data_IF_785999674470
#
_entry.id   IF_785999674470
#
_cell.length_a   1.000
_cell.length_b   1.000
_cell.length_c   1.000
_cell.angle_alpha   90.00
_cell.angle_beta   90.00
_cell.angle_gamma   90.00
#
_symmetry.space_group_name_H-M   'P 1'
#
loop_
_entity.id
_entity.type
_entity.pdbx_description
1 polymer ?
#
# COMPACT_ATOMS: atom_id res chain seq x y z
N UNK A 1 38.54 47.53 -10.75
CA UNK A 1 37.90 47.19 -11.66
C UNK A 1 37.57 46.15 -12.04
N UNK A 2 38.30 45.39 -12.19
CA UNK A 2 38.47 43.98 -13.02
C UNK A 2 37.80 42.65 -12.06
N UNK A 3 37.45 42.73 -10.92
CA UNK A 3 36.76 42.30 -9.75
C UNK A 3 35.16 41.96 -9.86
N UNK A 4 34.79 43.33 -10.50
CA UNK A 4 33.26 43.07 -10.37
C UNK A 4 32.45 43.06 -11.99
N UNK A 5 33.58 43.37 -12.84
CA UNK A 5 32.97 42.55 -14.18
C UNK A 5 33.10 41.24 -14.62
N UNK A 6 33.93 40.54 -13.62
CA UNK A 6 33.70 39.21 -13.68
C UNK A 6 32.78 38.72 -12.78
N UNK A 7 32.63 39.33 -11.37
CA UNK A 7 31.22 38.79 -10.66
C UNK A 7 29.40 39.02 -11.43
N UNK A 8 29.56 40.42 -12.65
CA UNK A 8 27.98 40.42 -13.06
C UNK A 8 28.15 39.19 -14.03
N UNK A 9 29.26 39.04 -14.68
CA UNK A 9 28.93 37.98 -16.08
C UNK A 9 28.65 36.36 -15.31
N UNK A 10 29.27 36.30 -13.54
CA UNK A 10 28.84 35.13 -12.65
C UNK A 10 27.22 35.17 -12.81
N UNK A 11 26.82 35.98 -11.89
CA UNK A 11 25.44 36.44 -11.61
C UNK A 11 24.51 36.73 -12.62
N UNK A 12 24.47 36.95 -13.96
CA UNK A 12 23.66 36.78 -15.68
C UNK A 12 24.07 35.34 -15.82
N UNK A 13 24.75 35.03 -15.55
CA UNK A 13 25.10 33.56 -16.38
C UNK A 13 24.20 32.35 -15.27
N UNK A 14 24.24 32.53 -13.61
CA UNK A 14 23.48 31.88 -12.98
C UNK A 14 21.68 32.32 -13.18
N UNK A 15 21.64 33.62 -13.19
CA UNK A 15 20.44 33.95 -13.77
C UNK A 15 19.56 33.44 -14.67
N UNK A 16 20.38 33.43 -15.89
CA UNK A 16 19.88 32.81 -17.09
C UNK A 16 19.78 31.26 -16.80
N UNK A 17 20.51 30.94 -16.25
CA UNK A 17 20.51 29.05 -15.89
C UNK A 17 19.27 28.88 -15.33
N UNK A 18 18.72 29.77 -13.92
CA UNK A 18 17.77 29.47 -13.59
C UNK A 18 16.28 29.94 -14.26
N UNK A 19 16.70 31.42 -15.33
CA UNK A 19 14.98 31.16 -16.15
C UNK A 19 15.28 30.22 -16.94
N UNK A 20 16.26 29.41 -17.43
CA UNK A 20 15.88 27.99 -18.41
C UNK A 20 15.42 27.47 -17.24
N UNK A 21 16.11 26.88 -16.40
CA UNK A 21 15.07 25.94 -15.63
C UNK A 21 14.01 26.16 -15.41
N UNK A 22 13.36 27.28 -14.92
CA UNK A 22 12.02 27.77 -14.57
C UNK A 22 11.49 27.54 -16.04
N UNK A 23 11.38 28.19 -17.24
CA UNK A 23 10.87 28.16 -18.57
C UNK A 23 10.87 26.54 -18.99
N UNK A 24 12.06 25.57 -18.89
CA UNK A 24 11.42 24.24 -18.84
C UNK A 24 10.70 23.41 -18.29
N UNK A 25 10.78 24.07 -17.15
CA UNK A 25 9.59 23.11 -15.91
C UNK A 25 8.09 24.13 -16.54
N UNK A 26 8.10 25.27 -16.66
CA UNK A 26 6.77 25.51 -17.34
C UNK A 26 6.09 25.29 -18.61
N UNK A 27 7.25 24.25 -19.22
CA UNK A 27 6.79 23.66 -20.69
C UNK A 27 6.12 22.75 -20.15
N UNK A 28 6.87 22.29 -19.62
CA UNK A 28 6.61 20.48 -19.07
C UNK A 28 5.59 20.29 -18.07
N UNK A 29 5.25 21.25 -17.63
CA UNK A 29 3.92 21.68 -16.89
C UNK A 29 2.73 22.28 -17.88
N UNK A 30 3.15 23.17 -18.46
CA UNK A 30 2.22 23.58 -19.74
C UNK A 30 1.59 22.28 -20.52
N UNK A 31 2.46 21.84 -21.00
CA UNK A 31 2.43 20.55 -21.82
C UNK A 31 1.73 19.47 -21.54
N UNK A 32 1.76 18.95 -19.61
CA UNK A 32 1.02 18.19 -19.34
C UNK A 32 -0.20 18.85 -18.41
N UNK A 33 -0.39 20.05 -18.58
CA UNK A 33 -2.03 20.79 -17.87
C UNK A 33 -2.76 21.24 -19.66
N UNK A 34 -2.01 21.35 -20.36
CA UNK A 34 -2.97 21.56 -21.79
C UNK A 34 -3.29 20.47 -22.59
N UNK A 35 -2.41 19.05 -22.81
CA UNK A 35 -2.23 17.97 -23.29
C UNK A 35 -2.81 16.75 -22.56
N UNK A 36 -1.61 16.89 -21.44
CA UNK A 36 -1.95 15.42 -20.49
C UNK A 36 -3.55 15.44 -19.77
N UNK A 37 -3.16 14.82 -18.51
CA UNK A 37 -4.43 14.66 -17.60
C UNK A 37 -4.20 15.35 -16.78
N UNK A 38 -2.93 16.21 -16.91
CA UNK A 38 -3.40 17.24 -15.95
C UNK A 38 -2.85 16.54 -14.00
N UNK A 39 -2.61 15.19 -14.11
CA UNK A 39 -1.95 14.36 -13.02
C UNK A 39 -0.50 15.03 -12.46
N UNK A 40 0.19 15.30 -12.86
CA UNK A 40 1.35 15.62 -12.90
C UNK A 40 2.44 14.98 -13.11
N UNK A 41 2.05 14.20 -13.93
CA UNK A 41 3.14 12.33 -14.20
C UNK A 41 3.51 12.27 -15.64
N UNK A 42 4.80 13.07 -15.42
CA UNK A 42 5.49 13.03 -16.58
C UNK A 42 5.79 11.87 -18.26
N UNK A 43 5.06 10.41 -17.47
CA UNK A 43 5.47 9.22 -17.94
C UNK A 43 4.07 8.61 -18.65
N UNK A 44 3.12 9.77 -19.25
CA UNK A 44 2.31 9.32 -19.91
C UNK A 44 2.44 8.78 -21.40
N UNK A 45 2.02 7.87 -21.66
CA UNK A 45 2.27 7.04 -23.16
C UNK A 45 1.44 7.28 -24.39
N UNK A 46 0.33 8.60 -24.48
CA UNK A 46 -0.30 9.06 -25.30
C UNK A 46 0.96 9.67 -26.83
N UNK A 47 1.47 9.26 -27.78
CA UNK A 47 1.54 9.27 -28.52
C UNK A 47 2.13 11.46 -28.76
N UNK A 48 0.88 11.80 -28.90
CA UNK A 48 0.41 13.14 -29.14
C UNK A 48 1.16 13.94 -27.70
N UNK A 49 1.12 13.24 -26.55
CA UNK A 49 1.90 13.90 -25.28
C UNK A 49 3.30 13.90 -25.50
N UNK A 50 3.68 12.40 -25.81
CA UNK A 50 5.56 12.63 -26.41
C UNK A 50 5.64 13.59 -27.00
N UNK A 51 5.36 13.53 -27.97
CA UNK A 51 5.58 14.55 -28.98
C UNK A 51 5.66 15.35 -28.54
N UNK A 52 4.67 16.45 -27.75
CA UNK A 52 4.61 17.93 -27.39
C UNK A 52 5.99 17.80 -26.63
N UNK A 53 5.97 16.97 -25.43
CA UNK A 53 6.86 17.19 -24.46
C UNK A 53 8.57 16.73 -25.41
N UNK A 54 8.76 16.34 -26.43
CA UNK A 54 10.01 16.29 -26.84
C UNK A 54 10.04 17.73 -27.77
N UNK A 55 8.83 18.00 -28.18
CA UNK A 55 9.21 19.89 -28.79
C UNK A 55 9.93 20.32 -27.78
N UNK A 56 8.76 20.71 -26.41
CA UNK A 56 9.11 21.27 -25.51
C UNK A 56 10.68 21.44 -24.87
N UNK A 57 11.07 19.88 -24.99
CA UNK A 57 12.37 19.57 -24.85
C UNK A 57 13.68 19.99 -25.72
N UNK A 58 12.96 20.00 -26.89
CA UNK A 58 14.03 20.80 -27.81
C UNK A 58 14.33 22.27 -27.72
N UNK A 59 12.98 22.98 -27.63
CA UNK A 59 13.02 24.46 -27.55
C UNK A 59 13.92 24.77 -26.57
N UNK A 60 13.75 24.18 -25.63
CA UNK A 60 13.94 23.84 -24.23
C UNK A 60 15.72 24.20 -24.43
N UNK A 61 16.15 23.23 -24.65
CA UNK A 61 17.58 22.99 -25.07
C UNK A 61 18.25 23.91 -26.17
N UNK A 62 17.44 24.23 -27.30
CA UNK A 62 18.05 25.32 -28.15
C UNK A 62 17.75 26.78 -26.97
N UNK A 63 17.09 26.94 -26.28
CA UNK A 63 17.25 28.33 -25.21
C UNK A 63 18.32 27.92 -24.50
N UNK A 64 18.55 27.02 -24.40
CA UNK A 64 19.59 26.80 -23.39
C UNK A 64 21.02 26.81 -23.61
N UNK A 65 20.93 25.78 -25.14
CA UNK A 65 22.39 26.31 -25.84
C UNK A 65 22.38 28.19 -26.11
N UNK A 66 22.23 28.45 -26.48
CA UNK A 66 21.78 30.24 -26.57
C UNK A 66 22.18 30.81 -25.49
N UNK A 67 21.54 30.61 -24.16
CA UNK A 67 22.18 31.43 -23.58
C UNK A 67 23.88 31.27 -22.53
N UNK A 68 23.99 29.85 -22.94
CA UNK A 68 25.26 28.91 -22.54
C UNK A 68 26.55 29.08 -23.57
N UNK A 69 26.35 29.38 -24.72
CA UNK A 69 27.42 29.56 -25.75
C UNK A 69 28.19 30.60 -25.90
N UNK A 70 28.63 31.40 -24.53
CA UNK A 70 29.35 32.37 -24.31
C UNK A 70 30.22 31.80 -22.20
N UNK A 71 29.32 30.40 -22.55
CA UNK A 71 29.42 30.48 -20.85
C UNK A 71 31.23 29.45 -20.99
N UNK A 72 31.29 29.27 -19.49
CA UNK A 72 32.86 28.23 -19.52
C UNK A 72 32.82 26.94 -20.40
N UNK A 73 33.61 26.15 -21.09
CA UNK A 73 33.38 25.28 -21.22
C UNK A 73 32.81 24.09 -20.38
N UNK A 74 33.45 23.68 -19.31
CA UNK A 74 32.58 23.02 -18.09
C UNK A 74 31.34 22.73 -18.22
N UNK A 75 30.77 24.33 -17.66
CA UNK A 75 29.50 24.77 -17.50
C UNK A 75 28.57 24.04 -18.87
N UNK A 76 28.96 24.12 -19.89
CA UNK A 76 28.43 23.75 -21.30
C UNK A 76 28.37 22.07 -21.32
N UNK A 77 29.93 22.01 -21.01
CA UNK A 77 30.01 19.91 -21.11
C UNK A 77 29.01 19.53 -20.35
N UNK A 78 29.22 20.15 -18.96
CA UNK A 78 28.16 19.13 -17.59
C UNK A 78 26.87 19.43 -18.23
N UNK A 79 25.79 20.75 -18.63
CA UNK A 79 24.32 20.65 -18.77
C UNK A 79 24.03 19.91 -20.10
N UNK A 80 24.92 20.00 -21.14
CA UNK A 80 24.50 18.66 -22.33
C UNK A 80 24.70 17.44 -22.04
N UNK A 81 25.61 16.84 -21.44
CA UNK A 81 25.88 15.51 -20.70
C UNK A 81 24.51 15.52 -19.62
N UNK A 82 23.84 15.94 -18.63
CA UNK A 82 22.68 16.16 -18.27
C UNK A 82 21.60 16.02 -19.14
N UNK A 83 21.65 17.35 -19.71
CA UNK A 83 20.11 16.83 -20.85
C UNK A 83 20.44 15.48 -21.65
N UNK A 84 21.53 15.12 -22.09
CA UNK A 84 21.96 13.87 -22.99
C UNK A 84 21.20 12.68 -22.09
N UNK A 85 21.65 12.71 -20.65
CA UNK A 85 21.31 11.35 -19.81
C UNK A 85 19.78 11.51 -19.56
N UNK A 86 19.46 12.68 -19.60
CA UNK A 86 17.88 12.56 -19.59
C UNK A 86 16.84 12.39 -20.79
N UNK A 87 17.57 12.88 -21.97
CA UNK A 87 16.84 12.52 -23.32
C UNK A 87 17.06 10.60 -23.36
N UNK A 88 18.25 10.26 -22.94
CA UNK A 88 18.37 8.47 -22.99
C UNK A 88 17.40 7.90 -22.31
N UNK A 89 17.59 8.72 -20.99
CA UNK A 89 16.28 8.09 -20.19
C UNK A 89 15.04 8.03 -20.64
N UNK A 90 14.35 8.90 -20.93
CA UNK A 90 13.05 9.21 -21.26
C UNK A 90 12.88 8.25 -22.74
N UNK A 91 14.13 8.29 -23.66
CA UNK A 91 13.89 7.20 -25.05
C UNK A 91 13.81 6.09 -24.75
N UNK A 92 14.55 5.38 -23.73
CA UNK A 92 14.35 4.39 -23.12
C UNK A 92 12.97 3.54 -22.44
N UNK A 93 12.35 4.66 -21.60
CA UNK A 93 11.01 4.44 -21.40
C UNK A 93 10.00 4.83 -22.51
N UNK A 94 10.05 5.63 -23.51
CA UNK A 94 9.20 5.17 -24.56
C UNK A 94 9.31 3.69 -25.37
N UNK A 95 10.39 3.54 -25.92
CA UNK A 95 10.69 2.30 -26.04
C UNK A 95 10.20 1.02 -25.32
N UNK A 96 10.46 0.75 -24.09
CA UNK A 96 9.86 -0.25 -23.20
C UNK A 96 8.66 -0.21 -23.24
N UNK A 97 7.78 0.95 -23.17
CA UNK A 97 6.83 1.22 -22.79
C UNK A 97 5.68 1.05 -24.09
N UNK A 98 6.25 1.03 -25.62
CA UNK A 98 5.61 0.27 -26.62
C UNK A 98 5.58 -1.34 -26.40
N UNK A 99 6.98 -1.61 -26.70
CA UNK A 99 7.44 -3.19 -25.75
C UNK A 99 6.43 -3.72 -24.99
N UNK A 100 6.35 -3.09 -23.86
CA UNK A 100 5.32 -3.41 -22.88
C UNK A 100 3.76 -3.21 -23.30
N UNK A 101 3.06 -2.24 -23.87
CA UNK A 101 1.78 -2.34 -24.53
C UNK A 101 1.57 -3.47 -25.40
N UNK A 102 2.97 -3.74 -26.22
CA UNK A 102 2.54 -4.67 -27.29
C UNK A 102 2.65 -6.02 -26.80
N UNK A 103 3.07 -6.19 -25.58
CA UNK A 103 3.24 -7.44 -25.13
C UNK A 103 1.91 -7.89 -24.49
N UNK A 104 1.45 -7.16 -23.57
CA UNK A 104 -0.13 -6.81 -22.85
C UNK A 104 -1.09 -6.80 -24.48
N UNK A 105 -0.83 -6.68 -24.85
CA UNK A 105 -2.37 -6.41 -26.07
C UNK A 105 -2.01 -8.29 -26.22
N UNK A 106 -1.41 -8.64 -26.91
CA UNK A 106 -1.02 -10.50 -27.07
C UNK A 106 -1.67 -11.20 -26.17
N UNK A 107 -0.94 -11.06 -24.63
CA UNK A 107 -1.42 -12.08 -23.93
C UNK A 107 -2.99 -11.88 -23.54
N UNK A 108 -3.47 -10.61 -23.48
CA UNK A 108 -4.40 -10.35 -22.88
C UNK A 108 -5.66 -10.29 -24.04
N UNK A 109 -5.56 -11.23 -25.23
CA UNK A 109 -6.50 -11.24 -26.51
C UNK A 109 -6.91 -13.22 -26.35
N UNK A 110 -6.25 -13.63 -25.67
CA UNK A 110 -6.30 -14.90 -25.31
C UNK A 110 -7.01 -15.58 -24.14
N UNK A 111 -7.30 -14.34 -23.12
CA UNK A 111 -7.59 -15.07 -21.64
C UNK A 111 -8.74 -13.94 -21.51
N UNK A 112 -9.98 -14.47 -20.34
CA UNK A 112 -10.99 -13.61 -20.31
C UNK A 112 -10.95 -12.50 -19.66
N UNK A 113 -10.62 -11.14 -20.06
CA UNK A 113 -10.95 -9.96 -19.41
C UNK A 113 -11.58 -9.61 -18.32
N UNK A 114 -11.35 -9.73 -17.24
CA UNK A 114 -12.04 -9.23 -16.12
C UNK A 114 -11.20 -8.08 -15.50
N UNK A 115 -12.77 -6.96 -15.76
CA UNK A 115 -12.53 -5.95 -14.71
C UNK A 115 -12.54 -5.65 -13.52
N UNK A 116 -11.14 -5.17 -12.62
CA UNK A 116 -11.51 -5.28 -10.93
C UNK A 116 -12.58 -5.07 -10.61
N UNK A 117 -12.62 -4.33 -9.30
CA UNK A 117 -13.74 -3.76 -8.65
C UNK A 117 -13.10 -2.34 -8.73
N UNK A 118 -14.66 -1.95 -8.85
CA UNK A 118 -14.53 -0.24 -9.25
C UNK A 118 -14.41 -0.07 -7.27
N UNK A 119 -13.18 0.96 -6.73
CA UNK A 119 -13.23 1.04 -5.14
C UNK A 119 -13.79 1.78 -5.13
N UNK A 120 -13.58 2.95 -5.78
CA UNK A 120 -14.78 4.85 -6.15
C UNK A 120 -15.02 5.06 -4.97
N UNK A 121 -15.98 4.03 -4.47
CA UNK A 121 -16.94 4.40 -3.64
C UNK A 121 -17.41 4.06 -2.31
N UNK A 122 -15.86 3.30 -1.87
CA UNK A 122 -16.14 2.58 -1.21
C UNK A 122 -15.23 2.72 0.32
N UNK A 123 -14.63 3.85 0.44
CA UNK A 123 -13.43 4.95 1.58
C UNK A 123 -14.23 5.93 1.33
N UNK A 124 -13.79 6.37 2.93
CA UNK A 124 -14.34 7.77 3.23
C UNK A 124 -12.65 8.44 3.53
N UNK A 125 -12.30 9.58 3.58
CA UNK A 125 -11.04 10.24 3.89
C UNK A 125 -10.33 10.27 5.17
N UNK A 126 -9.12 9.86 5.91
CA UNK A 126 -9.51 9.81 7.44
C UNK A 126 -7.81 10.44 7.42
N UNK A 127 -7.77 11.54 7.78
CA UNK A 127 -6.79 12.06 8.32
C UNK A 127 -5.31 11.29 8.92
N UNK A 128 -5.34 10.55 9.73
CA UNK A 128 -4.24 9.37 10.09
C UNK A 128 -4.28 8.02 9.27
N UNK A 129 -5.38 7.57 8.81
CA UNK A 129 -5.29 5.86 8.26
C UNK A 129 -5.27 6.60 6.61
N UNK A 130 -5.20 7.78 5.91
CA UNK A 130 -5.77 8.35 4.54
C UNK A 130 -6.98 7.46 4.16
N UNK A 131 -7.61 6.27 3.90
CA UNK A 131 -8.43 5.87 3.59
C UNK A 131 -9.31 4.99 4.39
N UNK A 132 -10.19 4.83 4.71
CA UNK A 132 -10.89 3.78 5.38
C UNK A 132 -12.48 3.23 4.94
N UNK A 133 -12.80 2.38 5.41
CA UNK A 133 -14.28 1.63 4.52
C UNK A 133 -15.33 3.40 5.37
N UNK A 134 -16.42 3.44 4.15
CA UNK A 134 -17.71 5.02 4.55
C UNK A 134 -18.21 3.95 5.95
N UNK A 135 -18.52 4.80 6.52
CA UNK A 135 -19.08 4.70 8.68
C UNK A 135 -20.60 3.86 7.86
N UNK A 136 -21.67 2.75 8.41
CA UNK A 136 -22.97 2.74 8.29
C UNK A 136 -23.06 2.14 6.91
N UNK A 137 -22.31 1.67 5.45
CA UNK A 137 -22.41 1.76 4.18
C UNK A 137 -22.20 0.17 4.11
N UNK A 138 -22.71 0.13 2.43
CA UNK A 138 -22.68 -1.54 2.36
C UNK A 138 -21.66 -1.08 0.96
N UNK A 139 -20.40 -1.41 0.92
CA UNK A 139 -19.81 -1.86 -0.43
C UNK A 139 -19.88 -2.81 -1.13
N UNK A 140 -19.94 -2.87 -2.59
CA UNK A 140 -20.30 -3.67 -3.24
C UNK A 140 -18.81 -3.71 -4.37
N UNK A 141 -18.24 -5.10 -4.15
CA UNK A 141 -17.03 -5.31 -4.80
C UNK A 141 -17.43 -6.26 -6.23
N UNK A 142 -17.46 -6.19 -7.27
CA UNK A 142 -17.91 -6.20 -8.44
C UNK A 142 -16.96 -6.68 -9.29
N UNK A 143 -16.56 -8.25 -9.49
CA UNK A 143 -15.97 -8.66 -10.64
C UNK A 143 -16.60 -8.71 -12.26
N UNK A 144 -16.13 -8.65 -13.61
CA UNK A 144 -16.93 -8.24 -14.72
C UNK A 144 -16.01 -8.97 -15.39
N UNK A 145 -16.95 -9.68 -16.19
CA UNK A 145 -16.37 -10.49 -17.63
C UNK A 145 -17.02 -9.81 -18.79
N UNK A 146 -16.27 -9.63 -19.83
CA UNK A 146 -16.67 -8.86 -20.82
C UNK A 146 -17.91 -7.83 -20.39
N UNK A 147 -17.98 -6.77 -19.91
CA UNK A 147 -18.92 -5.65 -19.13
C UNK A 147 -20.07 -6.78 -18.20
N UNK A 148 -19.76 -8.08 -18.43
CA UNK A 148 -21.04 -8.09 -17.56
C UNK A 148 -20.47 -8.57 -15.97
N UNK A 149 -21.04 -8.32 -14.87
CA UNK A 149 -20.91 -8.98 -13.60
C UNK A 149 -21.14 -10.47 -13.44
N UNK A 150 -19.67 -10.87 -12.83
CA UNK A 150 -19.44 -12.46 -12.97
C UNK A 150 -19.67 -12.92 -11.39
N UNK A 151 -19.08 -11.86 -10.30
CA UNK A 151 -19.04 -12.15 -9.23
C UNK A 151 -20.08 -10.67 -8.99
N UNK A 152 -20.79 -10.42 -7.88
CA UNK A 152 -20.84 -9.46 -6.76
C UNK A 152 -21.28 -9.62 -5.16
N UNK A 153 -20.41 -8.65 -4.34
CA UNK A 153 -20.03 -9.66 -3.37
C UNK A 153 -20.45 -8.07 -2.19
N UNK A 154 -21.45 -8.43 -1.47
CA UNK A 154 -21.98 -6.98 -0.26
C UNK A 154 -20.93 -6.67 0.60
N UNK A 155 -20.39 -6.33 0.95
CA UNK A 155 -19.55 -5.68 2.18
C UNK A 155 -19.72 -4.72 3.07
N UNK A 156 -20.17 -4.88 4.37
CA UNK A 156 -20.90 -4.00 5.40
C UNK A 156 -19.84 -3.29 6.20
N UNK A 157 -19.98 -1.56 6.43
CA UNK A 157 -19.22 -1.42 7.45
C UNK A 157 -20.09 -0.95 8.68
N UNK A 158 -19.61 -1.07 9.92
CA UNK A 158 -20.20 -0.50 11.01
C UNK A 158 -20.11 1.14 11.00
N UNK A 159 -20.63 1.46 12.55
CA UNK A 159 -20.79 3.38 12.43
C UNK A 159 -18.96 3.44 13.36
N UNK A 160 -18.41 2.55 12.89
CA UNK A 160 -16.61 2.54 13.31
C UNK A 160 -15.93 2.56 12.37
N UNK A 161 -16.61 2.30 10.78
CA UNK A 161 -15.62 2.13 9.94
C UNK A 161 -14.91 0.75 9.88
N UNK A 162 -15.75 -0.26 10.99
CA UNK A 162 -15.46 -1.54 10.83
C UNK A 162 -16.05 -2.39 9.95
N UNK A 163 -15.18 -3.72 8.81
CA UNK A 163 -16.35 -4.25 8.58
C UNK A 163 -16.84 -5.72 9.52
N UNK A 164 -18.46 -5.66 9.18
CA UNK A 164 -19.35 -6.70 9.76
C UNK A 164 -19.19 -7.67 9.91
N UNK A 165 -18.80 -8.38 11.11
CA UNK A 165 -18.70 -9.77 11.34
C UNK A 165 -20.15 -10.46 12.12
N UNK A 166 -20.73 -11.16 10.95
CA UNK A 166 -22.42 -11.12 11.76
C UNK A 166 -22.38 -12.42 12.18
N UNK A 167 -23.35 -12.51 13.30
CA UNK A 167 -23.45 -13.70 14.13
C UNK A 167 -23.18 -14.89 13.71
N UNK A 168 -23.08 -16.34 13.85
CA UNK A 168 -23.15 -17.27 13.21
C UNK A 168 -24.28 -17.92 13.77
N UNK A 169 -24.87 -17.83 14.82
CA UNK A 169 -26.19 -17.95 15.78
C UNK A 169 -26.75 -16.86 16.55
N UNK A 170 -28.19 -16.62 16.23
CA UNK A 170 -28.65 -16.06 17.54
C UNK A 170 -29.08 -16.44 18.78
N UNK A 171 -28.93 -17.86 19.05
CA UNK A 171 -28.90 -18.38 20.34
C UNK A 171 -27.82 -17.79 21.55
N UNK A 172 -26.99 -17.27 21.11
CA UNK A 172 -25.66 -16.98 22.31
C UNK A 172 -25.85 -15.64 22.52
N UNK A 173 -26.14 -15.41 23.69
CA UNK A 173 -27.26 -14.08 24.09
C UNK A 173 -25.81 -12.97 24.48
N UNK A 174 -24.64 -13.59 24.84
CA UNK A 174 -23.88 -12.69 25.96
C UNK A 174 -22.31 -13.18 25.58
N UNK A 175 -21.82 -12.50 24.73
CA UNK A 175 -20.17 -12.37 24.20
C UNK A 175 -19.58 -11.18 25.02
N UNK A 176 -18.75 -12.14 26.22
CA UNK A 176 -18.34 -11.18 27.02
C UNK A 176 -16.38 -10.85 26.82
N UNK A 177 -16.29 -11.13 25.90
CA UNK A 177 -14.86 -11.12 25.20
C UNK A 177 -14.64 -10.56 23.84
N UNK A 178 -13.77 -9.76 23.66
CA UNK A 178 -13.10 -9.12 22.36
C UNK A 178 -12.33 -9.92 21.72
N UNK A 179 -12.43 -10.06 20.28
CA UNK A 179 -11.45 -10.42 19.50
C UNK A 179 -10.99 -9.44 18.03
N UNK A 180 -9.88 -8.55 18.88
CA UNK A 180 -9.70 -7.40 17.61
C UNK A 180 -8.98 -7.74 16.83
N UNK A 181 -9.53 -7.66 15.07
CA UNK A 181 -8.27 -8.26 14.16
C UNK A 181 -7.85 -7.35 13.24
N UNK A 182 -7.00 -7.13 13.35
CA UNK A 182 -6.21 -5.93 12.67
C UNK A 182 -5.03 -6.91 11.25
N UNK A 183 -4.86 -6.40 9.89
CA UNK A 183 -4.53 -7.23 9.21
C UNK A 183 -4.68 -6.41 7.60
N UNK A 184 -4.70 -6.65 6.53
CA UNK A 184 -4.79 -6.43 5.09
C UNK A 184 -6.15 -6.76 4.61
N UNK A 185 -6.36 -6.69 3.19
CA UNK A 185 -7.44 -7.14 2.41
C UNK A 185 -7.73 -9.01 3.28
N UNK A 186 -6.63 -9.61 3.17
CA UNK A 186 -6.73 -11.01 3.81
C UNK A 186 -7.95 -11.24 4.71
N UNK A 187 -7.21 -10.35 6.10
CA UNK A 187 -8.58 -10.44 7.20
C UNK A 187 -9.53 -9.48 6.92
N UNK A 188 -9.36 -8.65 5.98
CA UNK A 188 -10.65 -7.97 5.77
C UNK A 188 -11.68 -9.02 4.97
N UNK A 189 -11.21 -9.35 4.87
CA UNK A 189 -12.02 -11.05 3.91
C UNK A 189 -12.40 -10.25 2.30
N UNK A 190 -11.45 -9.47 1.70
CA UNK A 190 -11.88 -9.45 0.36
C UNK A 190 -12.32 -10.20 -0.79
N UNK A 191 -13.13 -10.15 -1.30
CA UNK A 191 -13.58 -10.80 -2.37
C UNK A 191 -14.36 -11.75 -2.09
N UNK A 192 -14.88 -11.81 -0.71
CA UNK A 192 -15.51 -12.62 0.08
C UNK A 192 -16.97 -12.40 0.99
N UNK A 193 -17.80 -13.10 1.55
CA UNK A 193 -18.86 -12.59 1.99
C UNK A 193 -18.77 -11.97 3.64
N UNK A 194 -19.37 -11.18 4.35
CA UNK A 194 -19.51 -11.17 5.29
C UNK A 194 -19.43 -11.93 6.50
N UNK A 195 -19.92 -13.52 6.40
CA UNK A 195 -19.79 -14.73 6.79
C UNK A 195 -18.62 -15.37 6.17
N UNK A 196 -18.12 -14.97 5.76
CA UNK A 196 -16.73 -15.89 4.91
C UNK A 196 -15.34 -15.35 5.53
N UNK A 197 -15.18 -14.29 6.18
CA UNK A 197 -14.30 -13.79 6.54
C UNK A 197 -13.38 -14.38 7.64
N UNK A 198 -12.37 -14.10 8.05
CA UNK A 198 -11.13 -14.24 8.99
C UNK A 198 -12.09 -14.27 10.48
N UNK A 199 -12.55 -13.08 10.84
CA UNK A 199 -13.11 -12.61 12.01
C UNK A 199 -14.18 -13.34 12.55
N UNK A 200 -15.32 -13.36 11.12
CA UNK A 200 -16.17 -14.63 10.87
C UNK A 200 -16.23 -15.86 11.85
N UNK A 201 -15.12 -16.60 10.73
CA UNK A 201 -14.91 -18.03 11.41
C UNK A 201 -14.36 -18.02 12.66
N UNK A 202 -13.75 -17.21 12.89
CA UNK A 202 -13.06 -16.81 14.52
C UNK A 202 -14.31 -16.94 15.60
N UNK A 203 -14.99 -16.37 15.33
CA UNK A 203 -16.17 -15.90 16.30
C UNK A 203 -17.44 -16.97 16.34
N UNK A 204 -17.11 -18.26 15.25
CA UNK A 204 -18.10 -18.74 14.93
C UNK A 204 -17.48 -20.42 15.94
N UNK A 205 -16.18 -20.64 15.70
CA UNK A 205 -15.59 -21.46 16.57
C UNK A 205 -15.47 -20.85 18.02
N UNK A 206 -15.51 -19.74 18.40
CA UNK A 206 -15.17 -18.94 19.75
C UNK A 206 -16.51 -18.39 20.28
N UNK A 207 -17.79 -19.12 20.65
CA UNK A 207 -19.11 -18.43 20.66
C UNK A 207 -18.97 -17.05 21.80
N UNK A 208 -17.94 -17.17 22.93
CA UNK A 208 -17.62 -16.42 24.09
C UNK A 208 -16.97 -14.97 23.35
N UNK A 209 -16.64 -15.24 21.86
CA UNK A 209 -15.71 -13.98 21.43
C UNK A 209 -16.69 -13.07 20.52
N UNK A 210 -16.91 -11.93 20.96
CA UNK A 210 -17.77 -11.11 19.54
C UNK A 210 -16.28 -10.34 18.93
N UNK A 211 -15.83 -10.65 17.32
CA UNK A 211 -14.83 -10.59 16.54
C UNK A 211 -15.42 -8.83 15.86
N UNK A 212 -14.05 -8.30 15.81
CA UNK A 212 -14.46 -6.79 15.72
C UNK A 212 -12.79 -6.63 14.19
N UNK A 213 -13.75 -6.34 13.05
CA UNK A 213 -12.17 -6.19 11.82
C UNK A 213 -12.43 -4.53 11.88
N UNK A 214 -10.52 -4.73 12.16
CA UNK A 214 -10.22 -3.37 11.99
C UNK A 214 -9.54 -3.09 10.63
N UNK A 215 -9.40 -4.52 9.75
CA UNK A 215 -8.67 -4.65 8.64
C UNK A 215 -9.53 -4.10 7.58
N UNK A 216 -8.49 -3.72 6.36
CA UNK A 216 -9.19 -2.98 5.35
C UNK A 216 -8.03 -3.45 4.03
N UNK A 217 -8.47 -3.08 3.12
CA UNK A 217 -7.92 -3.88 1.53
C UNK A 217 -6.73 -2.86 1.56
N UNK A 218 -5.27 -3.16 1.38
CA UNK A 218 -4.61 -1.93 1.66
C UNK A 218 -3.70 -1.79 2.75
N UNK A 219 -4.25 -1.89 4.00
CA UNK A 219 -4.07 -1.54 5.18
C UNK A 219 -2.55 -2.24 5.61
N UNK A 220 -1.71 -1.81 6.15
CA UNK A 220 -0.16 -2.03 6.18
C UNK A 220 0.14 -2.03 8.07
N UNK A 221 0.98 -2.70 8.56
CA UNK A 221 1.32 -2.60 9.96
C UNK A 221 1.18 -1.11 10.26
N UNK A 222 1.39 -0.09 9.47
CA UNK A 222 1.51 1.77 9.99
C UNK A 222 0.02 1.88 10.24
N UNK A 223 -1.08 1.25 9.57
CA UNK A 223 -2.23 1.53 9.78
C UNK A 223 -2.95 0.29 10.94
N UNK A 224 -2.55 -0.56 11.27
CA UNK A 224 -2.83 -0.55 12.97
C UNK A 224 -2.47 -0.37 13.76
N UNK A 225 -1.28 0.53 14.00
CA UNK A 225 -0.29 1.13 14.48
C UNK A 225 -1.29 3.10 15.11
N UNK A 226 -1.43 3.47 14.10
CA UNK A 226 -1.99 4.41 13.97
C UNK A 226 -3.52 4.85 14.25
N UNK A 227 -3.99 3.52 13.86
CA UNK A 227 -5.54 3.52 14.68
C UNK A 227 -5.52 3.38 15.89
N UNK A 228 -4.43 2.17 16.84
CA UNK A 228 -4.18 2.30 17.96
C UNK A 228 -3.55 3.46 18.58
N UNK A 229 -3.10 4.60 17.77
CA UNK A 229 -2.28 5.76 18.13
C UNK A 229 -3.54 6.97 18.78
N UNK A 230 -4.85 7.11 17.47
CA UNK A 230 -5.41 8.14 16.54
C UNK A 230 -6.98 7.66 17.85
N UNK A 231 -7.34 6.70 17.67
CA UNK A 231 -8.71 6.04 18.08
C UNK A 231 -8.56 5.46 19.66
N UNK A 232 -9.28 5.68 20.12
CA UNK A 232 -10.11 4.90 21.63
C UNK A 232 -10.74 3.55 20.95
N UNK A 233 -10.26 2.56 21.43
CA UNK A 233 -10.63 1.19 20.80
C UNK A 233 -11.72 0.41 21.79
N UNK A 234 -11.23 1.07 23.15
CA UNK A 234 -12.28 1.00 24.07
C UNK A 234 -13.64 1.41 24.17
N UNK A 235 -13.32 2.59 23.25
CA UNK A 235 -15.39 3.09 23.58
C UNK A 235 -15.85 2.35 22.55
N UNK A 236 -15.47 1.78 21.09
CA UNK A 236 -15.76 1.20 20.47
C UNK A 236 -16.07 -0.19 20.49
N UNK A 237 -15.50 -0.90 21.65
CA UNK A 237 -16.04 -2.26 22.17
C UNK A 237 -16.49 -2.49 23.79
N UNK A 238 -17.76 -3.07 23.84
CA UNK A 238 -18.18 -3.18 24.59
C UNK A 238 -17.66 -4.42 25.82
N UNK A 239 -16.95 -5.67 24.95
CA UNK A 239 -16.24 -6.08 25.99
C UNK A 239 -15.02 -5.84 26.96
N UNK A 240 -14.55 -6.14 28.08
CA UNK A 240 -13.78 -5.56 29.12
C UNK A 240 -12.23 -6.94 28.55
N UNK A 241 -12.64 -8.08 28.55
CA UNK A 241 -11.54 -8.83 28.20
C UNK A 241 -10.97 -9.76 26.90
N UNK A 242 -10.50 -9.75 26.10
CA UNK A 242 -9.93 -10.24 24.92
C UNK A 242 -8.58 -10.34 24.63
N UNK A 243 -9.02 -11.10 23.09
CA UNK A 243 -7.27 -10.71 22.46
C UNK A 243 -7.28 -9.83 21.21
N UNK A 244 -6.02 -9.43 20.89
CA UNK A 244 -5.60 -9.13 19.33
C UNK A 244 -5.37 -10.13 18.52
N UNK A 245 -5.36 -9.73 17.10
CA UNK A 245 -4.84 -10.47 16.33
C UNK A 245 -4.32 -10.12 15.27
N UNK A 246 -3.20 -10.14 14.78
CA UNK A 246 -2.70 -9.11 13.62
C UNK A 246 -1.92 -10.22 12.95
N UNK A 247 -2.61 -10.46 11.36
CA UNK A 247 -2.43 -10.86 9.92
C UNK A 247 -1.55 -10.84 9.55
N UNK A 248 -0.40 -11.21 9.20
CA UNK A 248 0.92 -10.70 8.82
C UNK A 248 0.95 -11.78 7.46
N UNK A 249 1.52 -11.02 6.45
CA UNK A 249 1.79 -11.41 5.04
C UNK A 249 2.89 -11.03 4.56
N UNK A 250 3.97 -11.63 3.99
CA UNK A 250 5.23 -10.52 3.38
C UNK A 250 5.17 -9.84 2.96
N UNK A 251 4.43 -9.02 2.22
CA UNK A 251 4.29 -7.93 1.29
C UNK A 251 3.57 -6.54 2.55
N UNK A 252 3.61 -7.22 3.52
CA UNK A 252 3.29 -5.76 4.45
C UNK A 252 4.93 -5.27 4.95
N UNK A 253 6.00 -6.04 4.45
CA UNK A 253 6.97 -5.14 4.16
C UNK A 253 7.06 -4.19 3.47
N UNK A 254 6.51 -4.25 2.36
CA UNK A 254 6.51 -3.24 1.11
C UNK A 254 5.95 -2.27 1.22
N UNK A 255 4.58 -2.34 2.09
CA UNK A 255 3.79 -1.39 3.28
C UNK A 255 4.16 -0.45 4.00
N UNK A 256 5.21 -1.37 4.86
CA UNK A 256 5.98 -0.49 5.94
C UNK A 256 6.94 0.66 5.41
N UNK A 257 7.55 0.33 4.42
CA UNK A 257 7.70 1.52 3.54
C UNK A 257 7.57 1.99 2.59
N UNK A 258 7.19 3.45 2.28
CA UNK A 258 6.58 3.88 1.10
C UNK A 258 7.28 3.58 -0.05
N UNK A 259 7.50 1.99 -0.70
CA UNK A 259 7.74 1.59 -1.86
C UNK A 259 6.92 2.25 -2.86
N UNK A 260 7.45 2.59 -4.14
CA UNK A 260 7.18 3.22 -5.40
C UNK A 260 5.91 2.64 -5.91
N UNK A 261 5.60 1.29 -5.82
CA UNK A 261 4.60 0.13 -6.11
C UNK A 261 3.77 0.71 -4.90
N UNK A 262 3.94 1.11 -3.58
CA UNK A 262 2.58 1.10 -2.75
C UNK A 262 1.97 2.48 -2.94
N UNK A 263 3.22 3.83 -2.71
CA UNK A 263 2.39 4.84 -3.06
C UNK A 263 1.93 4.86 -4.55
N UNK A 264 1.83 4.24 -5.32
CA UNK A 264 1.26 4.25 -6.59
C UNK A 264 -0.47 3.61 -5.81
N UNK A 265 -0.48 2.62 -5.60
CA UNK A 265 -1.58 1.76 -5.74
C UNK A 265 -2.52 2.06 -4.70
N UNK A 266 -1.72 3.25 -3.61
CA UNK A 266 -2.46 3.25 -2.93
C UNK A 266 -2.70 5.17 -3.10
N UNK A 267 -2.09 5.54 -3.95
CA UNK A 267 -2.20 6.96 -4.16
C UNK A 267 -1.12 7.97 -3.16
N UNK A 268 -0.56 7.24 -2.23
CA UNK A 268 -0.32 7.85 -1.11
C UNK A 268 -0.93 8.28 0.02
N UNK A 269 -2.02 7.82 -0.08
CA UNK A 269 -3.24 7.59 1.03
C UNK A 269 -2.99 6.87 2.02
N UNK A 270 -1.89 6.94 2.55
CA UNK A 270 -1.68 5.60 4.03
C UNK A 270 -0.61 6.36 5.00
N UNK A 271 -0.67 6.15 6.20
CA UNK A 271 -0.23 6.89 7.53
C UNK A 271 1.14 6.94 6.89
N UNK A 272 1.36 8.07 7.11
CA UNK A 272 2.69 8.87 7.87
C UNK A 272 3.33 7.89 9.04
N UNK A 273 4.91 7.60 9.36
CA UNK A 273 5.65 7.35 10.37
C UNK A 273 6.53 8.32 10.56
N UNK A 274 7.00 8.91 11.75
CA UNK A 274 8.04 9.17 12.01
C UNK A 274 8.97 7.87 12.55
N UNK A 275 10.02 7.49 12.17
CA UNK A 275 10.49 6.31 13.00
C UNK A 275 11.50 6.34 14.05
N UNK A 276 11.87 7.62 14.35
CA UNK A 276 12.53 7.64 15.59
C UNK A 276 11.47 7.60 16.57
N UNK A 277 10.30 7.83 16.48
CA UNK A 277 9.25 7.87 17.71
C UNK A 277 8.53 6.86 17.82
N UNK A 278 8.64 6.20 16.52
CA UNK A 278 7.17 5.18 16.53
C UNK A 278 5.78 5.85 16.21
N UNK A 279 5.76 7.16 16.07
CA UNK A 279 4.64 7.99 15.42
C UNK A 279 3.91 8.10 14.33
N UNK A 280 2.65 7.99 14.28
CA UNK A 280 1.70 8.04 12.95
C UNK A 280 1.19 9.57 13.08
N UNK A 281 2.03 10.52 11.64
CA UNK A 281 2.15 11.89 11.75
C UNK A 281 1.43 12.57 10.74
N UNK A 282 0.20 11.55 10.16
CA UNK A 282 -0.86 12.16 9.08
C UNK A 282 -0.61 11.40 7.67
N UNK A 283 -1.51 11.56 6.56
CA UNK A 283 -0.97 11.09 5.21
C UNK A 283 0.26 11.15 4.00
N UNK A 284 0.68 10.24 4.62
CA UNK A 284 2.07 10.36 3.67
C UNK A 284 2.19 11.14 2.60
N UNK A 285 1.47 11.63 1.60
CA UNK A 285 1.42 12.41 0.19
C UNK A 285 1.14 13.79 0.93
N UNK A 286 0.10 14.26 2.01
CA UNK A 286 0.66 15.36 2.34
C UNK A 286 1.69 15.43 3.19
N UNK A 287 2.41 14.46 4.01
CA UNK A 287 3.25 15.63 4.63
C UNK A 287 4.83 15.18 4.05
N UNK A 288 4.62 14.18 2.73
CA UNK A 288 6.01 14.04 1.42
C UNK A 288 5.12 14.53 0.31
N UNK A 289 5.03 15.40 -0.56
CA UNK A 289 4.83 15.92 -1.15
C UNK A 289 5.37 15.31 -2.32
N UNK A 290 6.73 15.67 -2.63
CA UNK A 290 8.07 15.38 -3.20
C UNK A 290 7.94 14.34 -3.09
N UNK A 291 8.14 13.41 -2.32
CA UNK A 291 8.66 12.06 -2.34
C UNK A 291 7.39 11.44 -2.93
N UNK A 292 5.83 11.51 -2.60
CA UNK A 292 5.06 11.11 -2.98
C UNK A 292 4.85 11.12 -4.51
N UNK A 293 5.24 12.08 -5.23
CA UNK A 293 5.36 12.97 -6.36
C UNK A 293 6.40 12.06 -7.41
N UNK A 294 7.41 11.65 -6.38
CA UNK A 294 8.65 10.71 -7.45
C UNK A 294 8.30 9.62 -7.28
N UNK A 295 7.54 8.79 -6.23
CA UNK A 295 6.74 7.77 -6.47
C UNK A 295 5.66 7.18 -7.03
N UNK A 296 5.56 8.34 -7.44
CA UNK A 296 4.27 8.20 -8.33
C UNK A 296 4.83 8.19 -9.75
N UNK A 297 6.04 9.09 -10.12
CA UNK A 297 6.51 9.10 -11.34
C UNK A 297 7.04 7.13 -11.42
N UNK A 298 8.24 7.18 -10.20
CA UNK A 298 8.68 5.35 -10.73
C UNK A 298 7.58 4.99 -10.84
N UNK A 299 6.25 4.70 -10.04
CA UNK A 299 5.31 3.69 -10.03
C UNK A 299 4.71 3.48 -11.55
N UNK A 300 4.55 4.86 -12.88
CA UNK A 300 3.91 4.64 -13.53
C UNK A 300 5.38 4.57 -14.59
N UNK A 301 6.71 4.54 -14.34
CA UNK A 301 7.73 4.22 -15.35
C UNK A 301 7.01 2.75 -15.95
N UNK A 302 7.00 2.48 -17.48
CA UNK A 302 7.13 1.11 -18.30
C UNK A 302 8.25 0.39 -18.09
N UNK A 303 9.54 1.22 -17.54
CA UNK A 303 10.69 -0.04 -17.95
C UNK A 303 10.17 -1.22 -15.93
N UNK A 304 9.70 -0.02 -15.32
CA UNK A 304 9.82 -0.78 -13.45
C UNK A 304 8.37 -1.64 -14.59
N UNK A 305 7.28 -1.35 -14.94
CA UNK A 305 5.93 -2.29 -15.32
C UNK A 305 6.48 -3.59 -16.16
N UNK A 306 7.27 -3.10 -17.07
CA UNK A 306 8.02 -4.20 -18.00
C UNK A 306 8.66 -5.11 -17.21
N UNK A 307 9.50 -4.92 -16.21
CA UNK A 307 10.50 -5.84 -16.18
C UNK A 307 10.05 -6.21 -14.51
N UNK A 308 9.11 -5.83 -13.95
CA UNK A 308 8.03 -6.19 -12.86
C UNK A 308 8.77 -5.94 -11.42
N UNK A 309 9.63 -4.79 -11.65
CA UNK A 309 10.48 -4.28 -10.43
C UNK A 309 9.77 -3.32 -9.61
N UNK A 310 10.23 -3.27 -8.57
CA UNK A 310 9.92 -2.34 -7.34
C UNK A 310 11.16 -1.59 -6.85
N UNK A 311 10.08 0.29 -6.21
CA UNK A 311 11.53 0.32 -5.76
C UNK A 311 11.57 0.96 -4.58
N UNK A 312 11.94 0.80 -3.37
CA UNK A 312 13.56 0.30 -3.56
C UNK A 312 13.39 -1.57 -3.93
N UNK A 313 14.89 -1.72 -4.43
CA UNK A 313 15.02 -2.86 -5.34
C UNK A 313 15.20 -4.01 -3.89
N UNK A 314 14.20 -4.61 -3.80
CA UNK A 314 14.01 -5.86 -2.93
C UNK A 314 14.04 -4.73 -1.48
N UNK A 315 13.69 -6.40 -0.43
CA UNK A 315 14.31 -5.89 1.32
C UNK A 315 15.53 -5.67 1.56
N UNK A 316 15.35 -4.68 2.29
CA UNK A 316 17.05 -4.61 3.54
C UNK A 316 16.84 -4.95 4.64
N UNK A 317 18.08 -5.31 5.20
CA UNK A 317 17.12 -5.59 6.94
C UNK A 317 16.56 -5.19 7.82
N UNK A 318 16.94 -3.34 7.59
CA UNK A 318 16.57 -2.30 7.92
C UNK A 318 14.59 -2.32 7.72
N UNK A 319 14.28 -2.98 6.70
CA UNK A 319 12.99 -2.88 5.77
C UNK A 319 12.17 -4.03 6.50
N UNK A 320 12.73 -5.14 7.15
CA UNK A 320 12.14 -5.76 8.06
C UNK A 320 11.89 -5.91 9.74
N UNK A 321 13.12 -4.99 10.09
CA UNK A 321 13.06 -4.84 11.40
C UNK A 321 12.04 -2.78 11.32
N UNK A 322 11.86 -2.39 10.72
CA UNK A 322 10.99 -1.34 10.47
C UNK A 322 9.41 -2.10 10.69
N UNK A 323 9.21 -2.96 9.82
CA UNK A 323 8.12 -3.99 9.91
C UNK A 323 7.74 -4.45 11.17
N UNK A 324 8.74 -4.89 11.44
CA UNK A 324 8.69 -5.20 13.16
C UNK A 324 8.71 -4.64 14.82
N UNK A 325 9.66 -4.06 14.09
CA UNK A 325 8.89 -2.57 15.06
C UNK A 325 7.63 -2.00 15.06
N UNK A 326 6.97 -1.78 13.90
CA UNK A 326 5.86 -0.64 13.91
C UNK A 326 4.11 -2.14 14.35
N UNK A 327 4.84 -3.19 14.18
CA UNK A 327 3.91 -4.79 14.81
C UNK A 327 3.81 -4.55 16.78
N UNK A 328 5.15 -4.88 16.99
CA UNK A 328 5.90 -4.67 18.43
C UNK A 328 4.95 -2.79 18.85
N UNK A 329 4.98 -1.87 18.25
CA UNK A 329 4.58 -0.90 18.54
C UNK A 329 3.03 -0.85 19.07
N UNK A 330 2.45 -1.52 17.49
CA UNK A 330 1.02 -1.46 18.09
C UNK A 330 0.77 -2.82 19.11
N UNK A 331 1.14 -3.75 19.26
CA UNK A 331 1.56 -4.50 20.90
C UNK A 331 1.50 -3.51 21.90
N UNK A 332 2.06 -2.75 21.83
CA UNK A 332 2.01 -1.71 23.18
C UNK A 332 1.18 -0.86 23.25
N UNK A 333 0.44 -0.24 22.04
CA UNK A 333 -0.27 1.05 22.31
C UNK A 333 -1.82 -0.03 22.67
N UNK A 334 -2.05 -1.42 22.02
CA UNK A 334 -2.68 -2.38 22.40
C UNK A 334 -3.14 -2.26 23.91
N UNK A 335 -1.89 -3.37 24.50
CA UNK A 335 -1.52 -2.99 26.01
C UNK A 335 -1.90 -1.63 26.84
N UNK A 336 -2.16 -0.69 25.98
CA UNK A 336 -1.78 0.78 26.75
C UNK A 336 -3.14 0.52 26.73
N UNK A 337 -4.18 0.88 26.06
CA UNK A 337 -5.38 1.03 25.69
C UNK A 337 -6.40 0.09 26.94
N UNK A 338 -5.98 -1.54 26.44
CA UNK A 338 -7.12 -2.63 26.89
C UNK A 338 -6.21 -3.19 27.97
N UNK A 339 -5.12 -2.43 28.46
CA UNK A 339 -4.31 -3.11 29.72
C UNK A 339 -4.05 -4.72 29.97
N UNK A 340 -4.18 -5.23 28.92
CA UNK A 340 -3.78 -6.27 28.38
C UNK A 340 -2.71 -6.51 27.03
N UNK A 341 -2.14 -7.61 27.14
CA UNK A 341 -1.14 -7.87 26.49
C UNK A 341 -0.91 -9.01 25.54
N UNK A 342 -2.44 -9.92 25.01
CA UNK A 342 -2.57 -10.80 24.63
C UNK A 342 -3.01 -10.36 22.69
N UNK A 343 -1.79 -9.94 22.76
CA UNK A 343 -1.16 -9.55 21.48
C UNK A 343 -1.19 -10.46 20.64
N UNK A 344 -1.36 -11.62 19.33
CA UNK A 344 -1.10 -12.37 18.79
C UNK A 344 -0.58 -11.99 17.11
N UNK A 345 1.03 -12.08 16.49
CA UNK A 345 0.75 -12.13 14.83
C UNK A 345 0.71 -13.53 14.63
N UNK A 346 -0.04 -13.90 13.81
CA UNK A 346 -0.64 -15.15 12.97
C UNK A 346 0.18 -15.04 11.54
N UNK A 347 1.17 -15.36 11.31
CA UNK A 347 2.01 -15.83 10.08
C UNK A 347 1.24 -16.22 8.94
N UNK A 348 0.42 -15.89 7.92
CA UNK A 348 -0.07 -16.61 7.36
C UNK A 348 0.43 -17.72 6.14
N UNK A 349 -0.07 -18.61 6.07
CA UNK A 349 0.16 -19.77 4.80
C UNK A 349 1.05 -19.43 3.42
N UNK A 350 1.92 -20.07 3.50
CA UNK A 350 2.73 -20.05 2.46
C UNK A 350 3.43 -18.55 1.75
N UNK A 351 3.01 -17.53 2.50
CA UNK A 351 2.82 -15.63 1.98
C UNK A 351 4.64 -15.44 2.37
N UNK A 352 5.34 -16.02 3.10
CA UNK A 352 6.70 -15.57 3.40
C UNK A 352 7.65 -16.41 2.17
N UNK A 353 8.81 -14.84 1.82
CA UNK A 353 9.96 -15.63 1.12
C UNK A 353 10.53 -16.73 1.98
N UNK A 354 11.47 -17.74 1.76
CA UNK A 354 12.09 -18.41 2.37
C UNK A 354 12.70 -17.98 3.37
N UNK A 355 13.61 -17.02 2.45
CA UNK A 355 14.78 -16.60 3.39
C UNK A 355 14.21 -15.46 4.50
N UNK A 356 13.00 -14.94 4.47
CA UNK A 356 12.58 -14.20 5.11
C UNK A 356 13.00 -14.02 6.85
N UNK A 357 13.60 -13.15 7.21
CA UNK A 357 13.97 -12.94 9.21
C UNK A 357 12.95 -12.78 9.90
N UNK A 358 11.40 -12.12 9.06
CA UNK A 358 10.49 -11.61 9.97
C UNK A 358 9.89 -12.44 11.08
N UNK A 359 9.98 -14.02 11.17
CA UNK A 359 9.77 -14.67 12.35
C UNK A 359 10.61 -14.58 13.82
N UNK A 360 12.24 -14.33 13.14
CA UNK A 360 12.39 -14.31 14.20
C UNK A 360 12.94 -12.81 15.05
N UNK A 361 12.80 -11.89 14.15
CA UNK A 361 12.55 -10.44 14.53
C UNK A 361 11.12 -9.76 14.84
N UNK A 362 10.43 -10.91 15.29
CA UNK A 362 9.12 -10.93 15.58
C UNK A 362 9.09 -11.53 17.21
N UNK A 363 9.74 -12.91 16.99
CA UNK A 363 9.99 -12.99 18.60
C UNK A 363 11.06 -12.31 19.35
N UNK A 364 12.31 -11.99 18.59
CA UNK A 364 13.11 -10.95 19.64
C UNK A 364 12.18 -10.19 20.41
N UNK A 365 11.56 -9.38 19.55
CA UNK A 365 10.61 -8.60 20.24
C UNK A 365 9.74 -8.48 21.80
N UNK A 366 9.61 -10.05 21.90
CA UNK A 366 8.81 -10.62 22.51
C UNK A 366 7.15 -10.93 21.89
N UNK A 367 6.94 -10.63 20.46
CA UNK A 367 5.56 -10.85 20.26
C UNK A 367 4.77 -12.50 20.03
N UNK A 368 3.91 -12.67 20.60
CA UNK A 368 3.58 -13.90 20.51
C UNK A 368 3.10 -14.49 19.12
N UNK A 369 4.02 -15.32 18.69
CA UNK A 369 3.94 -15.25 17.28
C UNK A 369 3.58 -17.25 16.75
N UNK A 370 2.33 -17.11 16.24
CA UNK A 370 1.70 -18.70 15.47
C UNK A 370 1.83 -18.30 13.93
N UNK A 371 2.97 -19.41 13.72
CA UNK A 371 3.54 -19.41 12.55
C UNK A 371 3.03 -20.68 12.21
N UNK A 372 1.99 -20.26 10.72
CA UNK A 372 1.46 -21.01 10.07
C UNK A 372 1.42 -21.23 8.53
N UNK A 373 2.70 -20.85 8.16
CA UNK A 373 3.20 -21.13 7.02
C UNK A 373 3.54 -22.19 6.48
N UNK A 374 3.29 -23.45 7.20
CA UNK A 374 2.83 -24.89 6.46
C UNK A 374 1.57 -25.27 6.69
N UNK A 375 0.27 -24.83 6.82
CA UNK A 375 -0.49 -24.98 7.40
C UNK A 375 -1.90 -25.39 6.11
N UNK A 376 -1.33 -25.02 4.78
CA UNK A 376 -1.48 -25.21 3.65
C UNK A 376 -0.69 -24.24 2.21
N UNK A 377 -0.61 -25.22 1.48
CA UNK A 377 -0.02 -24.67 0.29
C UNK A 377 -1.37 -23.15 -0.30
N UNK A 378 -0.29 -21.84 -0.38
CA UNK A 378 -0.89 -20.23 -0.76
C UNK A 378 0.13 -19.72 -1.49
N UNK A 379 -0.29 -19.54 -2.92
CA UNK A 379 -1.50 -19.73 -3.93
C UNK A 379 -1.17 -21.02 -4.21
N UNK A 380 -3.43 -21.30 -4.51
CA UNK A 380 -3.78 -23.00 -5.08
C UNK A 380 -4.83 -22.95 -5.52
N UNK A 381 -4.66 -23.67 -5.97
CA UNK A 381 -6.51 -23.70 -6.57
C UNK A 381 -7.71 -23.92 -5.93
N UNK A 382 -7.19 -24.39 -4.22
CA UNK A 382 -8.08 -24.91 -3.29
C UNK A 382 -8.21 -23.53 -2.39
N UNK A 383 -6.83 -22.77 -2.55
CA UNK A 383 -7.06 -21.70 -1.31
C UNK A 383 -7.21 -20.54 -1.25
N UNK A 384 -6.79 -20.22 -2.97
CA UNK A 384 -7.21 -18.63 -3.51
C UNK A 384 -8.36 -19.08 -4.43
N UNK A 385 -9.06 -17.75 -4.94
CA UNK A 385 -9.89 -17.41 -5.13
C UNK A 385 -9.61 -17.52 -6.75
N UNK A 386 -10.51 -18.70 -7.36
CA UNK A 386 -10.50 -18.46 -9.14
C UNK A 386 -10.81 -17.00 -9.89
N UNK A 387 -11.19 -16.27 -9.75
CA UNK A 387 -11.18 -14.94 -10.02
C UNK A 387 -10.58 -13.37 -9.49
N UNK A 388 -9.72 -14.12 -8.48
CA UNK A 388 -9.08 -13.12 -7.77
C UNK A 388 -8.09 -14.00 -6.84
N UNK A 389 -6.87 -12.71 -6.36
CA UNK A 389 -5.74 -13.04 -5.88
C UNK A 389 -5.84 -13.60 -4.27
N UNK A 390 -7.08 -13.36 -3.61
CA UNK A 390 -7.29 -13.16 -2.45
C UNK A 390 -8.04 -14.98 -2.09
N UNK A 391 -7.88 -15.25 -0.82
CA UNK A 391 -8.09 -16.93 0.41
C UNK A 391 -9.43 -16.83 -0.11
N UNK A 392 -9.98 -18.40 -0.36
CA UNK A 392 -11.38 -18.72 -0.24
C UNK A 392 -11.82 -18.69 1.04
N UNK A 393 -12.92 -18.75 1.64
CA UNK A 393 -13.28 -19.32 2.29
C UNK A 393 -13.21 -20.21 2.86
N UNK A 394 -12.60 -20.89 2.52
CA UNK A 394 -12.01 -22.61 3.22
C UNK A 394 -11.08 -22.84 3.69
N UNK A 395 -9.81 -21.39 2.56
CA UNK A 395 -8.75 -20.96 3.71
C UNK A 395 -8.95 -20.19 4.99
N UNK A 396 -9.95 -19.40 5.11
CA UNK A 396 -9.76 -18.59 6.37
C UNK A 396 -10.40 -19.37 7.51
N UNK A 397 -11.79 -20.56 7.03
CA UNK A 397 -12.13 -21.61 7.95
C UNK A 397 -11.04 -22.51 8.41
N UNK A 398 -10.12 -22.86 7.76
CA UNK A 398 -8.99 -24.07 8.44
C UNK A 398 -7.86 -23.21 9.00
N UNK A 399 -7.40 -21.74 8.73
CA UNK A 399 -6.39 -20.86 9.44
C UNK A 399 -7.21 -20.68 10.88
N UNK A 400 -8.70 -20.51 11.14
CA UNK A 400 -9.29 -19.71 12.16
C UNK A 400 -9.50 -21.53 13.34
N UNK A 401 -9.82 -22.23 12.47
CA UNK A 401 -9.71 -23.75 13.02
C UNK A 401 -8.80 -24.39 13.66
N UNK A 402 -7.31 -23.84 13.27
CA UNK A 402 -5.54 -23.83 14.00
C UNK A 402 -5.67 -22.83 14.67
N UNK A 403 -5.90 -21.53 14.75
CA UNK A 403 -5.73 -20.86 15.57
C UNK A 403 -6.47 -20.85 16.88
N UNK A 404 -7.54 -21.20 16.64
CA UNK A 404 -8.84 -21.83 18.05
C UNK A 404 -7.86 -22.81 18.96
N UNK A 405 -7.24 -24.14 18.06
CA UNK A 405 -6.86 -24.84 18.57
C UNK A 405 -5.52 -24.33 19.42
N UNK A 406 -5.03 -23.95 18.82
CA UNK A 406 -3.29 -23.54 19.13
C UNK A 406 -3.40 -22.45 20.67
N UNK A 407 -4.83 -21.13 20.70
CA UNK A 407 -5.27 -20.34 22.06
C UNK A 407 -5.90 -21.40 22.84
N UNK A 408 -6.28 -22.49 22.55
CA UNK A 408 -6.96 -23.05 23.80
C UNK A 408 -5.62 -23.30 24.84
N UNK A 409 -4.32 -24.01 23.64
CA UNK A 409 -3.40 -24.78 24.35
C UNK A 409 -2.68 -23.73 25.25
N UNK A 410 -2.46 -22.55 24.66
CA UNK A 410 -1.67 -21.84 25.36
C UNK A 410 -2.66 -20.94 26.82
N UNK A 411 -3.42 -21.32 26.84
CA UNK A 411 -4.71 -20.94 27.95
C UNK A 411 -5.18 -19.48 27.76
N UNK A 412 -5.00 -19.16 26.30
CA UNK A 412 -5.33 -17.71 25.98
C UNK A 412 -6.99 -17.52 25.74
N UNK A 413 -7.80 -18.75 25.64
CA UNK A 413 -8.98 -19.15 25.86
C UNK A 413 -9.76 -20.17 26.76
N UNK A 414 -9.48 -19.64 27.85
CA UNK A 414 -9.75 -20.42 28.83
C UNK A 414 -11.41 -20.16 29.11
N UNK A 415 -11.97 -21.10 29.12
CA UNK A 415 -13.13 -21.08 28.85
C UNK A 415 -14.28 -22.34 28.49
N UNK A 416 -14.08 -23.35 29.04
CA UNK A 416 -14.77 -24.62 28.69
C UNK A 416 -14.61 -25.92 29.24
N UNK A 417 -14.29 -25.51 30.66
CA UNK A 417 -15.06 -27.23 31.50
C UNK A 417 -15.99 -27.13 31.88
N UNK A 418 -16.57 -28.39 31.27
CA UNK A 418 -18.13 -28.77 31.33
C UNK A 418 -19.27 -28.60 31.46
#
# INVERSE_FOLDING_TARGET
>A
MSFFQKNTSLFARLGYFISFVILLLLSLIGVEFFVGNGDGIWFDYDLRLIGFRLVAWAVSFVVLYLLIRNGPPLLQNVLLSLVSVLLVIYGVEVVVGWIHDASQKSTTSSLPQYAGPAYDSSYAFDEFLGRKPIPNHTFWWTKTLKGKPVVQIGMKADSFSRRITPFADSTHPKRDKYALFFGCSFTYGDAVKDNETIPYYFQKENADYQAYNYAFFGYSPRHALARLQHEDLTKQVSQKQGIAIYTYIEDHVNRAIPSAGWIGMYDGYFPDLDESTMKTTGVYRFVHPIKYRFGMMIFKSKVRQHFAMDFPFGYRPKDYELTANLIKASQEEYKKQFKNDNFYVVVYPDLLKKDSPMIGLLKERGLKVLDYRKLFPFPSKQYQLSYDSHPTPEAHRLLMEQLTKDLKKVGGVSGMTN
#
